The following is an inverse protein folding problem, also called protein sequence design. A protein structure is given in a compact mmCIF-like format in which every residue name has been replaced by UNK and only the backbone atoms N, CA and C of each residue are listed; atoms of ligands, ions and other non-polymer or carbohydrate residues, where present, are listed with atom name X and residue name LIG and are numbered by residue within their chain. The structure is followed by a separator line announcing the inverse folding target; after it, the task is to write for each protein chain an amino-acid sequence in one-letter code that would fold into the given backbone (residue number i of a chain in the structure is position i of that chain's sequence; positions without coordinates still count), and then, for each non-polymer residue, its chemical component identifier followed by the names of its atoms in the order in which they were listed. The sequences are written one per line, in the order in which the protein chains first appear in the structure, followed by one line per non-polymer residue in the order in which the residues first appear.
data_IF_565526546954
#
_entry.id   IF_565526546954
#
_cell.length_a   1.000
_cell.length_b   1.000
_cell.length_c   1.000
_cell.angle_alpha   90.00
_cell.angle_beta   90.00
_cell.angle_gamma   90.00
#
_symmetry.space_group_name_H-M   'P 1'
#
loop_
_entity.id
_entity.type
_entity.pdbx_description
1 polymer ?
#
# COMPACT_ATOMS: atom_id res chain seq x y z
N UNK A 1 1.06 14.12 9.87
CA UNK A 1 2.84 14.01 10.01
C UNK A 1 3.54 14.10 9.32
N UNK A 2 3.33 13.30 7.87
CA UNK A 2 4.56 13.50 6.96
C UNK A 2 4.65 15.08 6.30
N UNK A 3 2.54 15.17 5.63
CA UNK A 3 2.67 16.62 4.48
C UNK A 3 2.76 17.88 6.15
N UNK A 4 2.65 17.75 7.38
CA UNK A 4 2.94 18.98 7.87
C UNK A 4 4.08 18.86 8.84
N UNK A 5 5.45 18.13 8.45
CA UNK A 5 6.51 17.54 8.69
C UNK A 5 7.47 18.63 7.46
N UNK A 6 7.23 17.75 6.41
CA UNK A 6 8.21 17.57 4.88
C UNK A 6 7.48 18.37 3.68
N UNK A 7 5.98 19.27 4.02
CA UNK A 7 4.78 19.54 3.35
C UNK A 7 4.29 18.86 2.05
N UNK A 8 3.20 19.00 1.55
CA UNK A 8 2.18 18.08 0.55
C UNK A 8 2.90 17.42 -0.61
N UNK A 9 4.23 18.38 -0.96
CA UNK A 9 4.56 17.88 -2.11
C UNK A 9 5.32 15.96 -1.61
N UNK A 10 5.86 15.96 -0.37
CA UNK A 10 6.54 14.76 -0.21
C UNK A 10 5.51 14.08 0.31
N UNK A 11 4.22 14.23 1.01
CA UNK A 11 3.25 13.45 1.13
C UNK A 11 2.92 12.70 -0.18
N UNK A 12 2.43 13.05 -1.37
CA UNK A 12 2.04 12.89 -2.51
C UNK A 12 3.26 12.13 -3.28
N UNK A 13 4.27 12.22 -2.96
CA UNK A 13 5.44 11.14 -3.19
C UNK A 13 5.46 9.86 -2.50
N UNK A 14 5.34 10.00 -1.53
CA UNK A 14 5.42 8.88 -0.87
C UNK A 14 4.08 7.94 -0.99
N UNK A 15 2.99 8.86 -1.08
CA UNK A 15 1.43 7.95 -1.76
C UNK A 15 1.54 7.70 -3.15
N UNK A 16 2.61 7.96 -3.80
CA UNK A 16 2.90 7.78 -5.30
C UNK A 16 3.76 6.28 -4.90
N UNK A 17 4.59 6.51 -3.80
CA UNK A 17 5.91 5.13 -4.39
C UNK A 17 4.84 4.03 -3.36
N UNK A 18 3.58 3.95 -2.40
CA UNK A 18 3.09 3.00 -1.60
C UNK A 18 1.67 2.19 -3.04
N UNK A 19 1.77 3.64 -3.73
CA UNK A 19 0.55 2.90 -4.14
C UNK A 19 1.92 2.46 -5.87
N UNK A 20 2.65 2.79 -5.98
CA UNK A 20 3.42 1.48 -6.67
C UNK A 20 3.72 0.37 -5.65
N UNK A 21 3.96 0.03 -4.54
CA UNK A 21 3.84 -1.30 -3.97
C UNK A 21 2.29 -2.08 -4.24
N UNK A 22 1.94 -1.68 -4.15
CA UNK A 22 0.40 -2.32 -4.07
C UNK A 22 0.04 -2.61 -5.93
N UNK A 23 0.69 -2.61 -6.82
CA UNK A 23 0.74 -3.11 -7.92
C UNK A 23 1.76 -4.26 -7.72
N UNK A 24 2.76 -4.48 -6.77
CA UNK A 24 3.65 -5.62 -6.78
C UNK A 24 2.50 -7.20 -6.04
N UNK A 25 1.59 -6.82 -5.49
CA UNK A 25 0.34 -7.96 -5.16
C UNK A 25 -0.69 -8.31 -5.73
N UNK A 26 -1.39 -7.05 -5.84
CA UNK A 26 -2.26 -7.46 -6.33
C UNK A 26 -2.34 -7.80 -8.07
N UNK A 27 -1.66 -9.02 -8.18
CA UNK A 27 -1.53 -9.24 -9.64
C UNK A 27 -2.15 -9.59 -10.14
N UNK A 28 -4.18 -10.51 -9.53
CA UNK A 28 -5.05 -11.10 -10.60
C UNK A 28 -5.80 -10.34 -11.04
N UNK A 29 -6.16 -10.67 -12.01
CA UNK A 29 -7.73 -9.41 -12.60
C UNK A 29 -8.69 -9.29 -11.59
N UNK A 30 -9.03 -10.08 -10.90
CA UNK A 30 -10.13 -9.79 -9.25
C UNK A 30 -9.35 -9.03 -8.33
N UNK A 31 -8.12 -8.86 -8.09
CA UNK A 31 -7.41 -8.21 -7.09
C UNK A 31 -7.94 -6.96 -7.60
N UNK A 32 -8.41 -5.62 -6.53
CA UNK A 32 -8.49 -4.93 -6.76
C UNK A 32 -7.77 -3.49 -5.43
N UNK A 33 -6.82 -2.85 -5.60
CA UNK A 33 -6.39 -1.79 -4.67
C UNK A 33 -6.67 -0.07 -5.12
N UNK A 34 -7.09 0.27 -4.14
CA UNK A 34 -7.83 1.39 -4.07
C UNK A 34 -7.30 2.53 -2.86
N UNK A 35 -7.28 4.08 -3.30
CA UNK A 35 -7.08 5.15 -2.15
C UNK A 35 -8.71 4.93 -1.59
N UNK A 36 -8.59 4.59 -0.10
CA UNK A 36 -10.12 5.09 0.62
C UNK A 36 -10.20 6.64 0.95
N UNK A 37 -9.26 7.08 1.31
CA UNK A 37 -9.22 8.20 1.66
C UNK A 37 -7.76 8.64 1.85
N UNK A 38 -7.58 10.19 1.84
CA UNK A 38 -6.21 11.15 2.61
C UNK A 38 -5.11 9.71 2.55
N UNK A 39 -4.94 9.27 3.06
CA UNK A 39 -3.51 8.29 3.50
C UNK A 39 -3.70 6.85 3.88
N UNK A 40 -5.13 6.62 3.29
CA UNK A 40 -5.76 5.18 3.56
C UNK A 40 -6.00 4.56 2.18
N UNK A 41 -5.57 3.15 2.63
CA UNK A 41 -5.40 2.43 1.16
C UNK A 41 -6.50 0.88 1.60
N UNK A 42 -7.27 0.56 0.42
CA UNK A 42 -7.58 -0.40 0.98
C UNK A 42 -7.71 -1.66 -0.35
N UNK A 43 -7.28 -3.21 -0.15
CA UNK A 43 -7.41 -3.96 -0.99
C UNK A 43 -8.05 -4.98 -1.07
N UNK A 44 -8.91 -5.35 -2.45
CA UNK A 44 -9.78 -6.55 -1.85
C UNK A 44 -9.18 -7.46 -2.85
N UNK A 45 -9.33 -8.99 -2.65
CA UNK A 45 -8.81 -9.77 -3.04
C UNK A 45 -9.74 -10.73 -3.14
N UNK A 46 -9.91 -10.93 -4.59
CA UNK A 46 -10.62 -12.14 -5.58
C UNK A 46 -10.81 -13.58 -4.94
N UNK A 47 -11.22 -14.42 -4.32
CA UNK A 47 -11.22 -15.58 -4.64
C UNK A 47 -9.84 -16.17 -3.31
N UNK A 48 -10.09 -15.29 -2.22
CA UNK A 48 -9.07 -15.54 -1.57
C UNK A 48 -9.36 -16.12 0.13
N UNK A 49 -8.92 -16.71 0.57
CA UNK A 49 -9.50 -16.88 2.35
C UNK A 49 -8.59 -15.91 2.92
N UNK A 50 -8.97 -15.97 4.38
CA UNK A 50 -8.44 -15.71 5.46
C UNK A 50 -6.65 -15.36 5.46
N UNK A 51 -6.25 -16.86 5.23
CA UNK A 51 -5.04 -17.46 5.36
C UNK A 51 -4.35 -16.55 4.36
N UNK A 52 -4.64 -16.57 2.81
CA UNK A 52 -4.15 -16.13 2.00
C UNK A 52 -4.03 -14.20 1.89
N UNK A 53 -5.18 -13.77 2.36
CA UNK A 53 -5.14 -12.14 2.95
C UNK A 53 -4.10 -12.06 3.89
N UNK A 54 -4.06 -12.74 4.70
CA UNK A 54 -2.47 -12.07 5.65
C UNK A 54 -1.66 -12.27 4.92
N UNK A 55 -1.46 -13.61 4.39
CA UNK A 55 -0.03 -13.98 3.40
C UNK A 55 0.36 -12.59 2.60
N UNK A 56 -0.66 -12.53 1.94
CA UNK A 56 -0.42 -11.16 0.95
C UNK A 56 -0.31 -9.92 1.93
N UNK A 57 -1.11 -9.35 2.79
CA UNK A 57 -0.66 -8.33 3.53
C UNK A 57 0.69 -8.32 4.31
N UNK A 58 1.20 -9.82 4.59
CA UNK A 58 2.59 -9.40 6.11
C UNK A 58 3.40 -9.46 4.45
N UNK A 59 3.34 -9.68 3.15
CA UNK A 59 4.46 -9.54 2.09
C UNK A 59 4.47 -7.79 2.05
N UNK A 60 3.24 -7.38 1.70
CA UNK A 60 3.35 -5.97 1.48
C UNK A 60 3.98 -5.22 2.25
N UNK A 61 3.73 -5.35 3.95
CA UNK A 61 3.79 -4.85 4.87
C UNK A 61 5.88 -4.76 5.17
N UNK A 62 6.70 -6.33 4.86
CA UNK A 62 7.46 -6.50 4.62
C UNK A 62 8.14 -5.54 3.63
N UNK A 63 7.22 -5.90 2.19
CA UNK A 63 8.35 -4.82 0.92
C UNK A 63 8.09 -3.36 1.46
N UNK A 64 6.52 -2.73 2.05
CA UNK A 64 7.22 -1.14 2.59
C UNK A 64 7.94 -1.70 3.79
N UNK A 65 8.29 -1.72 4.67
CA UNK A 65 9.49 -1.66 5.49
C UNK A 65 10.59 -1.89 5.06
N UNK A 66 10.87 -2.90 3.62
CA UNK A 66 12.56 -2.83 3.34
C UNK A 66 12.93 -1.52 2.33
N UNK A 67 11.77 -0.81 2.58
CA UNK A 67 11.98 1.07 1.84
C UNK A 67 12.84 1.66 2.27
N UNK A 68 12.89 1.38 3.55
CA UNK A 68 13.47 2.42 4.52
C UNK A 68 12.98 3.49 4.62
N UNK A 69 11.27 3.69 4.19
CA UNK A 69 11.15 5.30 4.10
C UNK A 69 11.68 5.89 5.63
N UNK A 70 12.10 7.21 5.84
CA UNK A 70 12.46 7.84 6.81
C UNK A 70 11.48 8.11 7.83
N UNK A 71 10.84 8.14 8.95
CA UNK A 71 9.63 8.84 9.59
C UNK A 71 10.23 10.15 9.79
#
# INVERSE_FOLDING_TARGET
MINDTYGHSIGDKCLKFLSSSFSLIAKRPEDICARYGGDEFMILLGDTDQIGAKLVMERLVENIRSLKIPN
#
